data_IF_324971452159
#
_entry.id   IF_324971452159
#
_cell.length_a   1.000
_cell.length_b   1.000
_cell.length_c   1.000
_cell.angle_alpha   90.00
_cell.angle_beta   90.00
_cell.angle_gamma   90.00
#
_symmetry.space_group_name_H-M   'P 1'
#
loop_
_entity.id
_entity.type
_entity.pdbx_description
1 polymer ?
#
# COMPACT_ATOMS: atom_id res chain seq x y z
N UNK A 1 -9.60 10.82 23.89
CA UNK A 1 -9.60 10.90 22.35
C UNK A 1 -7.93 9.76 21.97
N UNK A 2 -8.32 8.44 21.28
CA UNK A 2 -7.32 7.50 21.40
C UNK A 2 -5.90 7.58 20.51
N UNK A 3 -5.18 7.28 21.32
CA UNK A 3 -3.64 7.76 21.08
C UNK A 3 -3.42 7.48 19.26
N UNK A 4 -4.17 6.41 18.72
CA UNK A 4 -3.63 5.90 17.15
C UNK A 4 -4.51 7.63 16.87
N UNK A 5 -5.77 8.00 16.87
CA UNK A 5 -5.94 9.22 16.06
C UNK A 5 -4.88 10.35 16.46
N UNK A 6 -4.54 10.34 17.17
CA UNK A 6 -3.80 11.86 18.13
C UNK A 6 -2.18 10.95 16.90
N UNK A 7 -1.84 10.40 16.76
CA UNK A 7 -0.51 9.93 16.29
C UNK A 7 -1.19 9.94 14.51
N UNK A 8 -2.08 9.51 13.89
CA UNK A 8 -2.29 10.26 12.71
C UNK A 8 -2.56 11.80 12.42
N UNK A 9 -2.67 12.41 13.16
CA UNK A 9 -2.94 14.04 12.95
C UNK A 9 -4.51 14.36 12.39
N UNK A 10 -4.86 13.23 12.69
CA UNK A 10 -6.80 12.98 11.72
C UNK A 10 -7.78 13.82 12.34
N UNK A 11 -8.35 14.44 12.19
CA UNK A 11 -9.35 15.60 13.00
C UNK A 11 -10.24 15.77 12.26
N UNK A 12 -10.51 15.36 11.11
CA UNK A 12 -11.61 15.33 9.92
C UNK A 12 -12.06 15.10 9.35
N UNK A 13 -13.55 14.72 8.69
CA UNK A 13 -13.87 13.94 8.19
C UNK A 13 -13.21 14.30 6.43
N UNK A 14 -13.46 12.88 5.76
CA UNK A 14 -12.93 11.96 4.52
C UNK A 14 -14.07 11.96 3.82
N UNK A 15 -13.63 12.10 2.27
CA UNK A 15 -14.09 11.49 1.59
C UNK A 15 -13.98 10.00 1.20
N UNK A 16 -14.86 9.07 1.55
CA UNK A 16 -14.77 8.04 1.10
C UNK A 16 -15.18 7.14 0.11
N UNK A 17 -14.73 6.77 -1.15
CA UNK A 17 -15.19 6.01 -1.96
C UNK A 17 -15.38 4.65 -1.56
N UNK A 18 -16.64 4.41 -1.77
CA UNK A 18 -17.39 2.69 -1.42
C UNK A 18 -17.08 1.83 -2.51
N UNK A 19 -16.18 0.59 -2.22
CA UNK A 19 -16.01 0.07 -3.27
C UNK A 19 -17.09 -1.02 -2.81
N UNK A 20 -17.89 -1.94 -3.52
CA UNK A 20 -18.85 -3.03 -3.00
C UNK A 20 -19.79 -2.58 -2.04
N UNK A 21 -20.44 -1.37 -1.95
CA UNK A 21 -22.03 -0.83 -1.27
C UNK A 21 -22.59 -2.17 -0.36
N UNK A 22 -22.99 -2.74 -1.29
CA UNK A 22 -23.99 -3.98 -1.05
C UNK A 22 -23.55 -5.27 0.18
N UNK A 23 -21.98 -5.49 -0.26
CA UNK A 23 -21.62 -6.42 0.97
C UNK A 23 -20.91 -5.78 1.97
N UNK A 24 -21.10 -4.24 2.14
CA UNK A 24 -20.49 -3.70 3.20
C UNK A 24 -22.05 -3.76 3.89
N UNK A 25 -22.81 -3.40 3.01
CA UNK A 25 -24.36 -3.55 4.12
C UNK A 25 -24.55 -4.81 4.71
N UNK A 26 -25.09 -5.60 3.91
CA UNK A 26 -24.98 -7.53 4.34
C UNK A 26 -23.79 -7.31 5.31
N UNK A 27 -22.93 -7.25 5.51
CA UNK A 27 -22.06 -7.00 6.47
C UNK A 27 -21.92 -6.94 8.70
N UNK A 28 -22.52 -5.40 7.80
CA UNK A 28 -23.10 -4.63 8.69
C UNK A 28 -24.49 -5.15 9.59
N UNK A 29 -25.05 -6.28 8.98
CA UNK A 29 -26.74 -6.35 9.36
C UNK A 29 -25.94 -7.65 10.00
N UNK A 30 -24.91 -8.31 9.27
CA UNK A 30 -24.77 -9.87 10.09
C UNK A 30 -23.90 -9.37 11.12
N UNK A 31 -23.12 -8.62 11.98
CA UNK A 31 -22.41 -7.96 12.72
C UNK A 31 -23.41 -7.28 13.57
N UNK A 32 -24.25 -6.71 13.73
CA UNK A 32 -25.65 -6.46 14.07
C UNK A 32 -26.30 -7.46 15.03
N UNK A 33 -26.44 -8.79 14.35
CA UNK A 33 -27.18 -9.25 14.62
C UNK A 33 -25.88 -10.98 15.52
N UNK A 34 -24.69 -10.22 15.48
CA UNK A 34 -24.16 -11.62 15.79
C UNK A 34 -23.69 -11.16 17.07
N UNK A 35 -23.47 -12.19 18.29
CA UNK A 35 -22.93 -11.50 19.99
C UNK A 35 -21.70 -10.85 19.94
N UNK A 36 -21.42 -9.72 20.51
CA UNK A 36 -19.90 -9.27 20.46
C UNK A 36 -18.99 -10.28 20.99
N UNK A 37 -19.20 -11.53 21.91
CA UNK A 37 -17.98 -12.37 21.68
C UNK A 37 -17.71 -12.86 20.65
N UNK A 38 -18.56 -13.36 19.59
CA UNK A 38 -17.91 -13.56 18.22
C UNK A 38 -17.28 -13.04 17.29
N UNK A 39 -17.44 -11.38 17.55
CA UNK A 39 -17.07 -10.60 16.78
C UNK A 39 -15.50 -10.82 17.04
N UNK A 40 -15.55 -10.69 18.90
CA UNK A 40 -14.09 -10.30 19.54
C UNK A 40 -13.16 -11.78 19.52
N UNK A 41 -13.76 -12.55 19.00
CA UNK A 41 -12.86 -13.63 19.04
C UNK A 41 -12.43 -14.11 17.84
N UNK A 42 -13.27 -13.65 16.49
CA UNK A 42 -12.94 -13.59 15.19
C UNK A 42 -11.95 -12.70 14.79
N UNK A 43 -12.15 -11.30 15.36
CA UNK A 43 -10.85 -10.14 15.31
C UNK A 43 -9.96 -10.42 16.07
N UNK A 44 -9.34 -11.26 17.36
CA UNK A 44 -8.41 -12.07 17.92
C UNK A 44 -8.23 -12.90 16.85
N UNK A 45 -8.58 -13.76 16.51
CA UNK A 45 -8.26 -14.55 15.65
C UNK A 45 -7.08 -14.34 14.89
N UNK A 46 -7.82 -13.27 13.85
CA UNK A 46 -7.29 -12.67 12.44
C UNK A 46 -5.69 -11.81 13.01
N UNK A 47 -6.08 -11.55 14.07
CA UNK A 47 -4.40 -10.46 14.48
C UNK A 47 -4.06 -11.82 14.88
N UNK A 48 -4.14 -12.94 15.54
CA UNK A 48 -2.92 -13.66 16.05
C UNK A 48 -2.69 -14.33 14.49
N UNK A 49 -3.56 -14.74 13.63
CA UNK A 49 -3.58 -15.84 12.62
C UNK A 49 -2.39 -15.23 11.61
N UNK A 50 -2.14 -13.73 11.30
CA UNK A 50 -1.34 -12.66 10.78
C UNK A 50 0.16 -12.58 11.35
N UNK A 51 0.08 -12.98 13.14
CA UNK A 51 1.17 -12.83 13.49
C UNK A 51 1.93 -14.05 13.86
N UNK A 52 1.55 -15.11 13.80
CA UNK A 52 1.25 -16.41 14.42
C UNK A 52 3.16 -16.96 14.13
N UNK A 53 3.20 -17.04 12.99
CA UNK A 53 4.86 -17.02 12.13
C UNK A 53 5.58 -16.28 12.42
N UNK A 54 5.41 -15.00 13.80
CA UNK A 54 6.19 -13.94 13.73
C UNK A 54 6.71 -13.98 15.57
N UNK A 55 5.47 -14.54 16.23
CA UNK A 55 5.58 -15.25 17.43
C UNK A 55 6.37 -16.26 18.18
N UNK A 56 6.16 -17.46 17.35
CA UNK A 56 6.76 -18.69 17.97
C UNK A 56 7.44 -19.29 16.79
N UNK A 57 8.66 -19.95 16.42
CA UNK A 57 8.59 -21.01 15.91
C UNK A 57 7.83 -22.22 15.25
N UNK A 58 7.52 -22.20 16.26
CA UNK A 58 6.73 -24.00 16.29
C UNK A 58 5.22 -23.77 15.63
N UNK A 59 5.16 -22.49 15.30
CA UNK A 59 3.78 -22.13 14.83
C UNK A 59 3.81 -21.96 13.16
N UNK A 60 4.97 -22.22 12.88
CA UNK A 60 5.60 -21.90 11.00
C UNK A 60 4.94 -23.50 10.16
N UNK A 61 5.47 -24.54 11.56
CA UNK A 61 5.51 -25.52 10.72
C UNK A 61 4.03 -26.33 10.64
N UNK A 62 3.29 -25.59 10.89
CA UNK A 62 1.43 -26.30 11.15
C UNK A 62 0.99 -25.71 10.38
N UNK A 63 1.46 -24.14 9.58
CA UNK A 63 0.41 -23.74 8.47
C UNK A 63 1.32 -23.59 7.04
N UNK A 64 2.42 -23.77 6.72
CA UNK A 64 3.08 -24.18 5.43
C UNK A 64 3.87 -25.34 4.79
N UNK A 65 2.93 -25.54 4.06
CA UNK A 65 3.66 -27.45 3.62
C UNK A 65 5.16 -27.30 2.54
N UNK A 66 5.13 -25.93 2.22
CA UNK A 66 6.94 -25.05 1.72
C UNK A 66 7.67 -24.55 2.75
N UNK A 67 8.51 -24.97 3.27
CA UNK A 67 9.09 -24.92 4.18
C UNK A 67 10.35 -23.54 3.74
N UNK A 68 10.10 -22.20 3.83
CA UNK A 68 10.67 -21.31 3.04
C UNK A 68 11.44 -21.17 4.45
N UNK A 69 12.76 -21.13 3.98
CA UNK A 69 14.13 -20.77 4.54
C UNK A 69 13.70 -19.40 5.64
N UNK A 70 14.09 -19.41 7.04
CA UNK A 70 14.10 -17.99 7.93
C UNK A 70 14.48 -17.19 7.40
N UNK A 71 15.86 -17.09 6.94
CA UNK A 71 16.58 -16.06 6.65
C UNK A 71 15.88 -15.77 5.22
N UNK A 72 15.48 -15.85 4.37
CA UNK A 72 13.99 -15.21 3.02
C UNK A 72 13.00 -15.21 3.74
N UNK A 73 12.39 -15.06 4.78
CA UNK A 73 11.12 -14.74 5.18
C UNK A 73 11.44 -13.31 5.75
N UNK A 74 12.82 -13.08 6.09
CA UNK A 74 13.57 -11.90 7.21
C UNK A 74 14.05 -10.86 5.83
N UNK A 75 14.34 -11.22 4.44
CA UNK A 75 14.27 -10.80 3.62
C UNK A 75 13.12 -9.69 2.72
N UNK A 76 11.99 -10.72 2.58
CA UNK A 76 10.74 -9.91 2.44
C UNK A 76 10.05 -9.23 3.20
N UNK A 77 10.39 -9.59 4.65
CA UNK A 77 9.95 -8.35 5.35
C UNK A 77 10.92 -7.20 5.17
N UNK A 78 12.10 -7.32 5.36
CA UNK A 78 13.18 -5.87 4.21
C UNK A 78 12.54 -5.53 3.38
N UNK A 79 11.72 -5.99 2.57
CA UNK A 79 11.54 -5.81 0.78
C UNK A 79 10.20 -5.07 1.57
N UNK A 80 9.05 -5.68 1.94
CA UNK A 80 8.11 -4.92 2.45
C UNK A 80 7.88 -3.98 3.21
N UNK A 81 8.82 -3.91 4.34
CA UNK A 81 8.93 -2.38 5.09
C UNK A 81 10.52 -1.20 4.44
N UNK A 82 11.16 -1.68 4.30
CA UNK A 82 12.48 -1.15 3.59
C UNK A 82 12.77 -1.23 2.51
N UNK A 83 12.15 -1.81 1.57
CA UNK A 83 12.51 -1.60 -0.52
C UNK A 83 13.26 -0.57 -1.12
N UNK A 84 13.05 0.67 -0.52
CA UNK A 84 14.26 1.32 -1.06
C UNK A 84 15.37 1.61 -0.83
N UNK A 85 15.37 1.32 1.11
CA UNK A 85 16.81 1.03 1.38
C UNK A 85 17.40 -0.09 0.33
N UNK A 86 16.85 -1.37 0.73
CA UNK A 86 17.62 -2.31 0.05
C UNK A 86 17.95 -2.18 -1.15
N UNK A 87 17.36 -1.47 -1.91
CA UNK A 87 17.40 -1.68 -3.48
C UNK A 87 18.36 -0.59 -3.55
N UNK A 88 18.78 0.17 -3.29
CA UNK A 88 20.18 1.02 -2.95
C UNK A 88 21.40 0.28 -2.28
N UNK A 89 21.11 -0.08 -1.20
CA UNK A 89 22.51 -1.01 -0.86
C UNK A 89 22.77 -2.05 -2.06
N UNK A 90 22.14 -3.13 -2.21
CA UNK A 90 22.14 -3.85 -3.29
C UNK A 90 22.44 -3.13 -4.70
N UNK A 91 21.88 -2.13 -5.13
CA UNK A 91 22.51 -1.28 -6.35
C UNK A 91 24.00 -1.12 -5.97
N UNK A 92 24.41 -0.20 -4.91
CA UNK A 92 26.01 0.52 -4.54
C UNK A 92 26.70 -1.15 -4.48
N UNK A 93 26.46 -2.20 -4.21
CA UNK A 93 27.18 -3.34 -4.11
C UNK A 93 27.05 -3.97 -5.75
N UNK A 94 26.24 -4.44 -6.34
CA UNK A 94 26.47 -4.93 -7.68
C UNK A 94 26.06 -4.30 -8.72
N UNK A 95 25.73 -2.82 -9.38
CA UNK A 95 25.28 -2.31 -9.94
C UNK A 95 26.10 -1.60 -10.47
N UNK A 96 26.85 -1.76 -11.34
CA UNK A 96 28.43 -0.81 -12.28
C UNK A 96 27.69 0.30 -12.20
N UNK A 97 28.21 1.54 -12.77
CA UNK A 97 27.82 2.61 -13.52
C UNK A 97 27.43 2.49 -14.81
N UNK A 98 28.22 1.82 -15.47
CA UNK A 98 28.54 0.95 -16.99
C UNK A 98 26.58 0.77 -17.38
N UNK A 99 26.43 -0.28 -16.38
CA UNK A 99 25.23 -0.78 -16.76
C UNK A 99 24.32 0.14 -16.65
N UNK A 100 24.00 1.41 -15.81
CA UNK A 100 23.46 2.26 -16.01
C UNK A 100 23.28 3.34 -16.96
N UNK A 101 24.58 3.38 -17.29
CA UNK A 101 24.80 4.34 -19.03
C UNK A 101 24.19 3.27 -19.84
N UNK A 102 24.36 2.12 -20.15
CA UNK A 102 23.92 1.54 -20.91
C UNK A 102 22.26 1.26 -20.86
N UNK A 103 21.37 0.94 -19.43
CA UNK A 103 20.14 1.04 -20.04
C UNK A 103 19.37 2.80 -20.05
N UNK A 104 19.99 3.47 -19.79
CA UNK A 104 19.40 4.71 -19.93
C UNK A 104 20.16 5.22 -21.76
N UNK A 105 20.91 4.71 -22.44
CA UNK A 105 20.84 4.72 -23.69
C UNK A 105 20.18 4.07 -24.35
N UNK A 106 19.87 2.52 -24.14
CA UNK A 106 18.35 2.04 -24.29
C UNK A 106 17.22 2.28 -24.44
N UNK A 107 16.94 3.08 -23.13
CA UNK A 107 15.97 3.82 -22.94
C UNK A 107 15.31 4.53 -23.85
N UNK A 108 16.08 5.73 -24.01
CA UNK A 108 16.48 6.62 -24.96
C UNK A 108 16.01 6.66 -26.87
N UNK A 109 16.72 5.25 -26.87
CA UNK A 109 16.36 4.40 -28.10
C UNK A 109 15.02 4.00 -28.13
N UNK A 110 14.88 3.41 -27.03
CA UNK A 110 13.20 2.80 -27.10
C UNK A 110 12.14 4.36 -27.51
N UNK A 111 12.40 4.92 -26.63
CA UNK A 111 11.47 6.10 -26.64
C UNK A 111 11.41 6.69 -27.74
N UNK A 112 12.62 7.35 -28.69
CA UNK A 112 13.12 7.71 -29.77
C UNK A 112 12.28 6.69 -30.86
N UNK A 113 12.19 5.23 -30.90
CA UNK A 113 11.60 4.48 -31.81
C UNK A 113 10.28 5.06 -31.46
N UNK A 114 9.35 4.56 -30.25
CA UNK A 114 8.36 5.17 -30.02
C UNK A 114 7.65 6.14 -30.66
N UNK A 115 8.26 7.45 -30.75
CA UNK A 115 7.90 8.71 -31.14
C UNK A 115 8.06 8.27 -32.93
N UNK A 116 8.71 7.89 -33.44
CA UNK A 116 9.31 7.65 -35.27
C UNK A 116 7.67 6.91 -35.02
N UNK A 117 7.68 5.71 -34.30
CA UNK A 117 6.22 4.90 -34.93
C UNK A 117 4.81 5.66 -34.71
N UNK A 118 4.88 6.22 -33.44
CA UNK A 118 4.24 7.19 -33.70
C UNK A 118 3.22 8.33 -34.63
N UNK A 119 4.49 8.93 -34.66
CA UNK A 119 4.57 9.75 -35.63
C UNK A 119 4.30 9.42 -37.29
N UNK A 120 4.42 8.11 -37.64
CA UNK A 120 4.32 7.38 -38.99
C UNK A 120 3.08 6.55 -38.93
N UNK A 121 2.11 7.08 -37.93
CA UNK A 121 0.97 5.94 -37.15
C UNK A 121 -0.17 6.36 -38.65
N UNK A 122 -0.48 5.54 -39.72
CA UNK A 122 -1.69 6.07 -40.17
C UNK A 122 -3.54 5.85 -39.86
N UNK A 123 -3.25 4.99 -39.01
CA UNK A 123 -4.98 4.39 -38.46
C UNK A 123 -4.75 5.24 -37.07
N UNK A 124 -4.39 6.20 -36.83
CA UNK A 124 -4.78 7.12 -35.75
C UNK A 124 -4.48 8.73 -36.07
N UNK A 125 -5.54 9.14 -35.42
CA UNK A 125 -6.62 10.30 -35.99
C UNK A 125 -4.92 11.51 -34.86
N UNK A 126 -4.67 12.72 -35.84
CA UNK A 126 -4.06 13.66 -35.22
C UNK A 126 -3.87 14.08 -33.85
N UNK A 127 -4.54 14.52 -33.87
CA UNK A 127 -5.35 14.81 -32.05
C UNK A 127 -4.96 13.86 -31.09
N UNK A 128 -4.94 12.67 -31.18
CA UNK A 128 -4.91 11.58 -30.43
C UNK A 128 -3.59 11.12 -30.27
N UNK A 129 -2.93 11.22 -31.77
CA UNK A 129 -1.51 10.99 -31.97
C UNK A 129 -0.50 12.23 -31.43
N UNK A 130 -1.06 13.48 -31.19
CA UNK A 130 -0.14 14.85 -30.41
C UNK A 130 -0.29 13.86 -28.86
N UNK A 131 -1.52 14.12 -28.30
CA UNK A 131 -1.56 13.29 -26.94
C UNK A 131 -1.11 12.07 -26.33
N UNK A 132 -0.67 11.02 -27.40
CA UNK A 132 0.37 10.21 -26.50
C UNK A 132 1.66 10.35 -26.79
N UNK A 133 2.37 11.72 -27.72
CA UNK A 133 3.39 12.01 -27.68
C UNK A 133 3.80 13.01 -26.97
N UNK A 134 2.75 13.62 -26.26
CA UNK A 134 2.88 14.23 -24.96
C UNK A 134 3.02 13.16 -23.68
N UNK A 135 2.39 12.49 -23.91
CA UNK A 135 2.29 11.21 -22.79
C UNK A 135 3.24 10.41 -23.15
N UNK A 136 4.45 10.03 -24.07
CA UNK A 136 5.77 9.67 -23.99
C UNK A 136 6.57 10.39 -23.75
N UNK A 137 6.54 11.96 -24.42
CA UNK A 137 7.45 12.74 -23.70
C UNK A 137 7.43 13.33 -22.11
N UNK A 138 6.11 12.88 -21.46
CA UNK A 138 6.42 12.96 -19.43
C UNK A 138 6.71 11.29 -19.16
N UNK A 139 7.23 10.65 -20.02
CA UNK A 139 7.45 9.36 -19.15
C UNK A 139 8.69 9.28 -18.89
N UNK A 140 9.15 9.87 -17.65
CA UNK A 140 10.40 9.38 -16.92
C UNK A 140 10.98 8.20 -16.31
N UNK A 141 12.08 8.07 -16.82
CA UNK A 141 13.31 6.89 -16.14
C UNK A 141 13.07 6.62 -15.03
N UNK A 142 12.35 6.10 -14.23
CA UNK A 142 12.81 5.59 -12.88
C UNK A 142 13.95 5.03 -12.51
N UNK A 143 14.67 4.64 -11.82
CA UNK A 143 16.09 4.02 -11.27
C UNK A 143 15.28 3.30 -10.18
N UNK A 144 15.31 2.33 -10.07
CA UNK A 144 15.35 1.77 -8.33
C UNK A 144 16.08 2.28 -7.23
N UNK A 145 17.04 3.64 -7.72
CA UNK A 145 17.57 4.49 -6.97
C UNK A 145 17.99 5.91 -7.54
N UNK A 146 18.05 7.09 -6.77
CA UNK A 146 18.12 8.21 -7.39
C UNK A 146 19.53 8.38 -6.79
N UNK A 147 20.24 9.03 -8.05
CA UNK A 147 21.54 9.40 -8.03
C UNK A 147 22.00 10.10 -7.25
N UNK A 148 21.64 11.26 -6.43
CA UNK A 148 22.16 12.17 -5.74
C UNK A 148 21.28 12.79 -4.85
N UNK A 149 19.79 12.00 -4.47
CA UNK A 149 19.12 12.56 -3.08
C UNK A 149 19.88 12.51 -2.23
N UNK A 150 19.94 13.15 -0.87
CA UNK A 150 20.01 12.72 0.46
C UNK A 150 18.24 12.12 0.35
N UNK A 151 18.36 10.62 0.58
CA UNK A 151 17.50 9.90 0.65
C UNK A 151 17.56 10.11 2.49
N UNK A 152 16.23 10.81 2.52
CA UNK A 152 15.93 11.21 4.10
C UNK A 152 16.42 9.78 5.45
N UNK A 153 17.23 9.81 5.56
CA UNK A 153 17.92 8.47 6.37
C UNK A 153 16.93 7.85 7.27
N UNK A 154 15.92 8.98 7.99
CA UNK A 154 14.63 8.51 8.30
C UNK A 154 14.34 7.30 7.54
N UNK A 155 14.26 5.72 7.46
CA UNK A 155 13.42 4.65 7.27
C UNK A 155 11.94 5.38 8.14
N UNK A 156 11.11 4.98 6.72
CA UNK A 156 9.99 5.52 6.66
C UNK A 156 9.02 4.74 7.67
N UNK A 157 9.75 4.19 8.75
CA UNK A 157 9.35 3.93 9.74
C UNK A 157 10.57 4.36 10.61
N UNK A 158 10.16 5.74 11.58
CA UNK A 158 10.57 5.89 13.08
C UNK A 158 10.86 4.77 14.45
N UNK A 159 11.36 3.56 14.09
CA UNK A 159 11.59 2.72 14.59
C UNK A 159 12.22 3.36 15.78
N UNK A 160 12.02 3.21 17.01
CA UNK A 160 12.80 3.63 18.13
C UNK A 160 13.81 2.50 18.58
N UNK A 161 15.22 2.22 18.71
CA UNK A 161 15.81 1.53 19.19
C UNK A 161 15.72 -0.06 19.12
N UNK A 162 16.17 -0.72 17.86
CA UNK A 162 15.52 -1.85 17.38
C UNK A 162 16.70 -2.71 18.23
N UNK A 163 16.17 -3.66 19.55
CA UNK A 163 16.06 -4.84 20.72
C UNK A 163 16.37 -5.77 19.50
N UNK A 164 16.69 -6.45 19.36
CA UNK A 164 17.48 -7.49 18.20
C UNK A 164 16.63 -8.87 19.22
N UNK A 165 16.16 -8.87 20.70
CA UNK A 165 15.94 -9.69 21.57
C UNK A 165 14.35 -9.91 21.28
N UNK A 166 13.90 -8.50 20.60
CA UNK A 166 12.27 -8.83 20.84
C UNK A 166 11.89 -8.61 18.96
N UNK A 167 12.33 -9.27 18.44
CA UNK A 167 11.50 -9.59 16.87
C UNK A 167 9.89 -9.78 16.85
N UNK A 168 9.45 -10.23 17.50
CA UNK A 168 7.55 -9.94 17.27
C UNK A 168 7.25 -9.39 17.16
N UNK A 169 7.54 -8.00 18.36
CA UNK A 169 7.59 -6.45 18.89
C UNK A 169 7.71 -5.94 17.42
N UNK A 170 9.24 -6.09 16.67
CA UNK A 170 9.93 -5.38 16.25
C UNK A 170 8.41 -5.34 14.63
N UNK A 171 8.23 -6.63 14.17
CA UNK A 171 7.68 -6.56 13.05
C UNK A 171 5.76 -6.11 13.59
N UNK A 172 5.52 -6.28 14.60
CA UNK A 172 3.99 -5.26 14.98
C UNK A 172 4.28 -4.08 14.89
N UNK A 173 5.89 -3.89 14.83
CA UNK A 173 5.59 -2.16 14.88
C UNK A 173 5.64 -1.66 13.70
N UNK A 174 6.31 -2.28 12.82
CA UNK A 174 6.67 -2.42 11.31
C UNK A 174 5.06 -2.17 10.83
N UNK A 175 3.89 -3.29 11.06
CA UNK A 175 2.76 -3.14 10.52
C UNK A 175 2.28 -1.95 10.99
N UNK A 176 2.17 -1.57 12.44
CA UNK A 176 1.83 -0.24 13.31
C UNK A 176 1.92 1.06 12.09
N UNK A 177 3.44 1.19 12.09
CA UNK A 177 3.74 2.62 11.30
C UNK A 177 3.72 2.41 9.82
N UNK A 178 3.52 1.74 9.06
CA UNK A 178 3.04 1.60 7.90
C UNK A 178 1.60 1.79 7.52
N UNK A 179 0.47 1.21 8.52
CA UNK A 179 -0.78 2.07 8.69
C UNK A 179 -0.88 3.39 9.05
N UNK A 180 0.24 4.02 9.93
CA UNK A 180 -0.09 5.50 9.89
C UNK A 180 0.48 5.99 9.33
N UNK A 181 2.07 6.09 8.33
CA UNK A 181 2.11 5.94 7.08
C UNK A 181 1.15 6.47 5.85
N UNK A 182 0.26 5.17 5.73
CA UNK A 182 -0.67 5.18 4.92
C UNK A 182 -1.75 6.16 5.20
N UNK A 183 -2.19 6.34 6.66
CA UNK A 183 -3.23 7.39 6.83
C UNK A 183 -2.59 8.67 6.72
N UNK A 184 -1.30 9.52 7.44
CA UNK A 184 -0.72 10.09 7.02
C UNK A 184 -0.86 10.93 5.28
N UNK A 185 -1.16 9.97 4.48
CA UNK A 185 -1.44 10.19 2.58
C UNK A 185 -2.37 11.14 2.89
N UNK A 186 -3.55 11.03 4.04
CA UNK A 186 -4.94 11.11 3.66
C UNK A 186 -5.10 12.25 3.45
N UNK A 187 -5.38 13.63 2.54
CA UNK A 187 -5.49 14.69 2.10
C UNK A 187 -6.67 14.80 3.41
N UNK A 188 -7.44 15.38 4.53
CA UNK A 188 -8.14 15.86 4.56
C UNK A 188 -9.38 16.50 4.05
N UNK A 189 -10.40 16.50 3.59
CA UNK A 189 -11.12 17.20 2.43
C UNK A 189 -11.47 18.66 3.15
N UNK A 190 -11.44 19.96 2.57
CA UNK A 190 -11.90 20.80 3.07
C UNK A 190 -13.42 21.37 3.20
N UNK A 191 -13.87 20.46 3.00
CA UNK A 191 -15.20 20.57 2.83
C UNK A 191 -16.09 19.64 3.58
N UNK A 192 -16.88 20.14 4.95
CA UNK A 192 -17.72 19.47 6.08
C UNK A 192 -19.11 18.98 4.66
N UNK A 193 -18.88 17.82 4.01
CA UNK A 193 -19.88 16.69 3.93
C UNK A 193 -20.60 16.47 4.89
N UNK A 194 -21.76 16.58 5.15
CA UNK A 194 -22.61 16.21 5.78
C UNK A 194 -22.27 14.83 6.66
N UNK A 195 -21.87 14.93 7.89
CA UNK A 195 -22.24 13.87 8.86
C UNK A 195 -23.05 12.69 9.10
N UNK A 196 -23.41 11.98 8.53
CA UNK A 196 -23.84 11.10 8.02
C UNK A 196 -23.55 10.10 9.41
N UNK A 197 -24.48 9.92 10.37
CA UNK A 197 -24.85 9.87 11.37
C UNK A 197 -24.74 8.15 11.02
N UNK A 198 -23.45 7.48 11.31
CA UNK A 198 -23.34 5.92 11.37
C UNK A 198 -24.89 5.16 11.18
N UNK A 199 -25.65 5.46 12.01
CA UNK A 199 -26.98 4.75 12.27
C UNK A 199 -28.00 5.22 11.14
N UNK A 200 -27.52 5.96 10.69
CA UNK A 200 -28.51 6.60 9.53
C UNK A 200 -28.79 7.05 7.88
N UNK A 201 -28.17 5.35 7.85
CA UNK A 201 -28.31 4.82 6.95
C UNK A 201 -30.40 4.35 6.58
N UNK A 202 -31.11 5.14 6.19
CA UNK A 202 -32.11 5.17 6.50
C UNK A 202 -32.92 4.14 4.88
N UNK A 203 -33.59 2.96 5.36
CA UNK A 203 -34.06 1.94 4.28
C UNK A 203 -35.42 2.73 3.94
N UNK A 204 -35.02 3.71 2.75
CA UNK A 204 -36.18 3.98 2.44
C UNK A 204 -36.49 2.80 1.15
N UNK A 205 -36.95 1.61 1.51
CA UNK A 205 -37.94 0.57 0.60
C UNK A 205 -38.73 1.05 0.28
N UNK A 206 -38.93 1.62 -1.04
CA UNK A 206 -40.06 1.87 -1.73
C UNK A 206 -40.32 0.75 -2.42
N UNK A 207 -41.36 0.12 -1.66
CA UNK A 207 -42.10 -0.78 -2.06
C UNK A 207 -43.71 -0.62 -2.04
N UNK A 208 -43.76 0.60 -3.57
CA UNK A 208 -45.13 0.55 -3.92
C UNK A 208 -45.94 -0.71 -4.50
N UNK A 209 -46.99 -1.41 -3.71
CA UNK A 209 -47.62 -2.30 -4.63
C UNK A 209 -48.88 -1.42 -3.75
N UNK A 210 -49.53 -1.22 -4.98
CA UNK A 210 -50.85 -0.62 -4.98
C UNK A 210 -51.72 -1.76 -4.81
N UNK A 211 -52.52 -1.63 -3.68
CA UNK A 211 -54.21 -2.09 -4.36
C UNK A 211 -54.91 -1.00 -4.60
#
# INVERSE_FOLDING_TARGET
>A
MNVFWKATGISRPYRVKLYCKEKIRDYMTRLIQNRNRSCYNYLGWRFISQFSRHIEPSFRFRMEPNHIPRWKECISLLEQFASPLLAEALTKAEIKREIQDTVEKVSSSIFSSIDRLLSKSKWMSSKKRNQLLQKVKMMDLRFPFRKEENLSRTLLFKTSEIEPENYSGIVINLYRQMVIEMLKKLTPTREIVETIEPGKFQLTSERSVSG
#
